data_IF_743407883162
#
_entry.id   IF_743407883162
#
_cell.length_a   1.000
_cell.length_b   1.000
_cell.length_c   1.000
_cell.angle_alpha   90.00
_cell.angle_beta   90.00
_cell.angle_gamma   90.00
#
_symmetry.space_group_name_H-M   'P 1'
#
loop_
_entity.id
_entity.type
_entity.pdbx_description
1 polymer ?
#
# COMPACT_ATOMS: atom_id res chain seq x y z
N UNK A 1 12.90 14.93 1.55
CA UNK A 1 12.04 14.67 -0.25
C UNK A 1 12.63 12.83 -0.28
N UNK A 2 11.77 11.81 -0.35
CA UNK A 2 12.07 10.67 -0.82
C UNK A 2 11.42 10.35 -2.11
N UNK A 3 12.14 9.82 -3.08
CA UNK A 3 11.64 9.25 -4.22
C UNK A 3 12.18 8.08 -4.39
N UNK A 4 11.70 6.99 -5.10
CA UNK A 4 11.49 6.15 -5.38
C UNK A 4 11.25 5.55 -6.95
N UNK A 5 12.29 5.68 -7.74
CA UNK A 5 12.30 5.59 -9.05
C UNK A 5 12.88 4.40 -9.54
N UNK A 6 12.42 3.71 -10.21
CA UNK A 6 12.51 2.45 -10.82
C UNK A 6 12.73 2.65 -12.10
N UNK A 7 14.38 2.21 -12.52
CA UNK A 7 14.92 2.29 -13.72
C UNK A 7 14.62 1.49 -14.63
N UNK A 8 13.12 2.23 -16.08
CA UNK A 8 12.86 2.00 -17.04
C UNK A 8 14.05 1.99 -18.75
N UNK A 9 14.00 3.37 -18.73
CA UNK A 9 14.48 3.93 -20.49
C UNK A 9 15.26 5.43 -19.62
N UNK A 10 16.45 5.96 -20.86
CA UNK A 10 16.19 7.02 -20.75
C UNK A 10 17.41 7.75 -19.41
N UNK A 11 16.87 8.72 -19.14
CA UNK A 11 17.19 9.09 -17.97
C UNK A 11 17.43 8.38 -16.55
N UNK A 12 16.16 7.71 -16.52
CA UNK A 12 16.48 6.93 -14.82
C UNK A 12 17.14 6.04 -15.28
N UNK A 13 17.58 4.92 -16.40
CA UNK A 13 18.51 3.81 -16.49
C UNK A 13 20.19 4.51 -17.02
N UNK A 14 20.16 5.89 -17.25
CA UNK A 14 21.26 6.11 -17.15
C UNK A 14 21.76 6.29 -15.62
N UNK A 15 20.96 7.44 -14.89
CA UNK A 15 21.53 7.40 -13.42
C UNK A 15 21.78 6.48 -12.95
N UNK A 16 20.65 5.12 -13.15
CA UNK A 16 21.07 3.68 -12.53
C UNK A 16 22.33 3.48 -12.83
N UNK A 17 22.37 3.41 -14.22
CA UNK A 17 23.95 2.83 -14.60
C UNK A 17 25.03 3.11 -13.98
N UNK A 18 25.49 4.75 -13.88
CA UNK A 18 26.38 5.49 -12.91
C UNK A 18 26.39 5.01 -11.81
N UNK A 19 25.34 4.35 -11.00
CA UNK A 19 25.48 3.84 -9.62
C UNK A 19 25.75 2.33 -9.69
N UNK A 20 26.29 1.90 -10.65
CA UNK A 20 27.03 0.89 -10.56
C UNK A 20 28.24 0.69 -10.64
N UNK A 21 29.27 2.07 -10.48
CA UNK A 21 30.58 1.96 -10.14
C UNK A 21 30.62 2.89 -9.03
N UNK A 22 29.85 3.90 -8.46
CA UNK A 22 29.16 4.72 -7.11
C UNK A 22 28.02 4.20 -6.26
N UNK A 23 27.81 3.87 -4.86
CA UNK A 23 27.11 3.92 -4.06
C UNK A 23 26.42 4.87 -4.08
N UNK A 24 26.63 5.99 -3.92
CA UNK A 24 25.88 7.49 -3.87
C UNK A 24 26.54 8.34 -4.94
N UNK A 25 25.54 9.14 -5.85
CA UNK A 25 25.65 10.46 -6.49
C UNK A 25 24.89 11.50 -5.94
N UNK A 26 26.29 12.83 -5.93
CA UNK A 26 25.36 13.93 -5.54
C UNK A 26 25.19 14.67 -6.82
N UNK A 27 23.59 14.64 -6.91
CA UNK A 27 23.76 15.84 -8.42
C UNK A 27 22.68 17.01 -8.06
N UNK A 28 22.83 17.91 -8.90
CA UNK A 28 21.96 18.85 -8.69
C UNK A 28 20.54 18.59 -9.32
N UNK A 29 19.45 18.67 -8.94
CA UNK A 29 18.34 18.74 -9.14
C UNK A 29 16.92 19.74 -9.41
N UNK A 30 16.07 19.50 -10.18
CA UNK A 30 15.09 20.70 -10.26
C UNK A 30 14.05 20.09 -9.81
N UNK A 31 13.42 20.52 -9.14
CA UNK A 31 12.09 20.02 -8.39
C UNK A 31 11.02 21.59 -8.83
N UNK A 32 10.00 20.03 -9.49
CA UNK A 32 8.97 21.12 -9.72
C UNK A 32 7.43 19.96 -9.26
N UNK A 33 6.60 20.72 -8.81
CA UNK A 33 5.05 20.44 -8.34
C UNK A 33 5.31 20.82 -7.01
N UNK A 34 3.98 20.51 -5.93
CA UNK A 34 3.51 19.28 -5.97
C UNK A 34 2.23 19.21 -7.16
N UNK A 35 1.90 18.56 -8.17
CA UNK A 35 0.76 17.79 -9.71
C UNK A 35 -0.20 16.83 -8.62
N UNK A 36 -0.06 16.01 -7.63
CA UNK A 36 -0.74 15.16 -6.94
C UNK A 36 -1.42 15.77 -5.54
N UNK A 37 -2.40 14.80 -5.05
CA UNK A 37 -3.07 15.01 -3.50
C UNK A 37 -4.58 14.60 -3.69
N UNK A 38 -5.06 14.65 -2.86
CA UNK A 38 -6.27 14.46 -2.00
C UNK A 38 -7.22 15.58 -1.87
N UNK A 39 -8.43 15.45 -2.60
CA UNK A 39 -9.35 16.94 -2.91
C UNK A 39 -9.73 17.25 -0.74
N UNK A 40 -10.06 16.11 -0.57
CA UNK A 40 -10.70 15.91 0.78
C UNK A 40 -9.72 15.62 1.76
N UNK A 41 -9.94 16.37 3.05
CA UNK A 41 -9.26 16.48 4.11
C UNK A 41 -9.33 14.87 4.48
N UNK A 42 -7.69 14.25 4.91
CA UNK A 42 -7.91 12.73 5.20
C UNK A 42 -8.06 12.58 6.94
N UNK A 43 -8.08 14.16 7.74
CA UNK A 43 -8.53 14.22 9.24
C UNK A 43 -9.50 13.72 9.29
N UNK A 44 -10.70 14.15 8.30
CA UNK A 44 -11.90 14.04 8.98
C UNK A 44 -12.78 11.68 7.86
N UNK A 45 -11.41 11.30 7.95
CA UNK A 45 -12.20 9.62 7.63
C UNK A 45 -11.86 8.98 8.69
N UNK A 46 -12.87 8.16 9.10
CA UNK A 46 -12.62 7.24 10.27
C UNK A 46 -11.66 5.73 10.12
N UNK A 47 -11.90 5.55 8.77
CA UNK A 47 -11.30 4.74 8.72
C UNK A 47 -10.43 4.45 6.88
N UNK A 48 -9.54 4.37 6.63
CA UNK A 48 -8.44 4.51 5.36
C UNK A 48 -8.06 3.08 4.81
N UNK A 49 -8.68 2.71 3.79
CA UNK A 49 -8.33 1.75 2.76
C UNK A 49 -7.13 1.80 1.40
N UNK A 50 -6.17 1.60 2.00
CA UNK A 50 -5.13 1.92 0.75
C UNK A 50 -4.66 0.47 -0.11
N UNK A 51 -5.05 0.58 -1.60
CA UNK A 51 -5.16 -0.52 -2.23
C UNK A 51 -4.12 -0.04 -3.49
N UNK A 52 -2.76 -1.02 -3.33
CA UNK A 52 -1.70 -0.73 -4.18
C UNK A 52 -1.61 -1.97 -4.96
N UNK A 53 -1.02 -1.60 -6.29
CA UNK A 53 -0.60 -3.49 -6.91
C UNK A 53 0.67 -2.36 -7.44
N UNK A 54 1.72 -3.47 -8.11
CA UNK A 54 2.86 -3.16 -8.66
C UNK A 54 3.74 -1.64 -7.82
N UNK A 55 4.09 -1.29 -8.54
CA UNK A 55 4.82 -0.05 -8.55
C UNK A 55 3.60 1.23 -8.34
N UNK A 56 2.60 0.94 -8.61
CA UNK A 56 1.65 2.29 -7.34
C UNK A 56 1.09 2.26 -6.14
N UNK A 57 2.08 1.63 -5.35
CA UNK A 57 2.77 1.42 -3.79
C UNK A 57 3.17 2.93 -3.44
N UNK A 58 3.88 3.56 -4.69
CA UNK A 58 4.83 5.10 -4.45
C UNK A 58 3.85 6.00 -3.97
N UNK A 59 2.74 5.89 -4.72
CA UNK A 59 1.54 6.72 -3.92
C UNK A 59 0.83 6.64 -2.79
N UNK A 60 0.80 5.25 -2.21
CA UNK A 60 0.24 4.76 -1.06
C UNK A 60 0.85 4.68 -0.20
N UNK A 61 2.10 4.11 0.27
CA UNK A 61 2.94 4.19 1.00
C UNK A 61 3.27 5.65 1.68
N UNK A 62 3.60 7.22 0.66
CA UNK A 62 3.82 8.41 1.11
C UNK A 62 2.17 8.66 2.01
N UNK A 63 1.31 7.97 1.67
CA UNK A 63 0.10 8.40 1.98
C UNK A 63 0.00 8.02 3.67
N UNK A 64 0.36 6.55 3.52
CA UNK A 64 0.55 5.77 5.07
C UNK A 64 1.01 6.28 6.17
N UNK A 65 2.37 6.91 5.48
CA UNK A 65 3.55 8.06 6.59
C UNK A 65 3.16 9.09 6.80
N UNK A 66 2.24 10.00 6.15
CA UNK A 66 1.13 10.89 6.41
C UNK A 66 0.23 10.43 7.05
N UNK A 67 -0.30 9.77 7.31
CA UNK A 67 -1.72 9.21 8.30
C UNK A 67 -1.00 9.03 9.56
N UNK A 68 0.30 8.02 9.55
CA UNK A 68 0.85 7.62 10.81
C UNK A 68 1.64 9.31 11.55
N UNK A 69 2.31 9.94 10.45
CA UNK A 69 2.75 11.22 11.02
C UNK A 69 1.58 11.99 11.79
N UNK A 70 0.02 12.11 11.27
CA UNK A 70 -0.60 12.87 11.77
C UNK A 70 -0.86 12.38 12.85
N UNK A 71 -1.35 11.00 13.14
CA UNK A 71 -1.14 9.98 14.22
C UNK A 71 -0.85 10.50 15.33
N UNK A 72 0.96 10.45 15.16
CA UNK A 72 1.82 10.46 16.52
C UNK A 72 1.92 11.99 16.78
N UNK A 73 1.40 12.94 16.29
CA UNK A 73 1.37 13.92 16.14
C UNK A 73 0.25 14.93 17.34
N UNK A 74 -0.86 13.61 17.36
CA UNK A 74 -2.15 13.73 18.05
C UNK A 74 -3.05 14.45 17.14
N UNK A 75 -3.05 14.94 15.91
CA UNK A 75 -3.88 15.74 15.35
C UNK A 75 -5.37 15.04 15.76
N UNK A 76 -6.24 15.76 14.88
CA UNK A 76 -7.50 15.50 14.66
C UNK A 76 -7.88 13.60 14.38
N UNK A 77 -7.07 13.65 13.65
CA UNK A 77 -7.38 11.95 12.64
C UNK A 77 -6.95 10.91 13.84
N UNK A 78 -5.93 11.48 14.70
CA UNK A 78 -5.84 10.40 16.00
C UNK A 78 -6.79 9.88 16.84
N UNK A 79 -7.51 10.84 17.13
CA UNK A 79 -8.62 10.49 18.44
C UNK A 79 -9.69 9.65 16.92
N UNK A 80 -9.94 10.64 16.02
CA UNK A 80 -11.35 9.57 15.06
C UNK A 80 -10.99 8.13 14.01
N UNK A 81 -9.45 8.03 13.96
CA UNK A 81 -8.89 6.90 13.21
C UNK A 81 -9.03 5.36 13.78
N UNK A 82 -10.09 4.97 13.11
CA UNK A 82 -10.46 3.77 13.77
C UNK A 82 -9.68 2.55 12.88
N UNK A 83 -9.13 2.59 11.74
CA UNK A 83 -8.38 1.48 11.51
C UNK A 83 -7.64 1.98 9.61
N UNK A 84 -6.33 2.00 9.51
CA UNK A 84 -6.19 1.91 8.54
C UNK A 84 -5.85 0.46 7.68
N UNK A 85 -6.50 0.03 6.60
CA UNK A 85 -6.17 -1.38 5.97
C UNK A 85 -5.02 -1.02 4.22
N UNK A 86 -4.08 -1.61 4.72
CA UNK A 86 -3.09 -1.63 3.69
C UNK A 86 -2.79 -2.97 2.81
N UNK A 87 -3.52 -2.54 1.59
CA UNK A 87 -3.50 -3.67 0.78
C UNK A 87 -2.43 -3.81 -0.43
N UNK A 88 -1.52 -4.32 -0.89
CA UNK A 88 -0.57 -4.10 -1.93
C UNK A 88 -0.71 -5.64 -2.51
N UNK A 89 -0.78 -5.47 -4.16
CA UNK A 89 -0.85 -6.82 -4.69
C UNK A 89 0.72 -6.42 -5.58
N UNK A 90 1.55 -7.59 -5.49
CA UNK A 90 3.23 -7.63 -6.04
C UNK A 90 3.03 -8.83 -6.91
N UNK A 91 4.16 -8.67 -7.81
CA UNK A 91 4.49 -10.04 -8.31
C UNK A 91 5.37 -11.08 -7.78
N UNK A 92 6.50 -9.96 -7.33
CA UNK A 92 7.67 -11.19 -6.73
C UNK A 92 7.79 -10.43 -5.15
N UNK A 93 8.17 -11.17 -4.32
CA UNK A 93 8.31 -10.92 -2.96
C UNK A 93 9.55 -10.29 -2.79
N UNK A 94 10.56 -10.12 -3.61
CA UNK A 94 11.55 -9.52 -3.55
C UNK A 94 11.49 -7.82 -3.93
N UNK A 95 10.38 -7.63 -4.61
CA UNK A 95 9.57 -6.31 -4.45
C UNK A 95 9.42 -5.77 -3.03
N UNK A 96 8.74 -6.86 -2.04
CA UNK A 96 8.51 -6.39 -0.48
C UNK A 96 9.68 -5.45 -0.26
N UNK A 97 10.88 -5.72 -0.12
CA UNK A 97 11.95 -5.39 0.29
C UNK A 97 12.03 -3.68 0.39
N UNK A 98 11.66 -3.38 -0.81
CA UNK A 98 11.73 -1.56 -0.91
C UNK A 98 10.93 -0.80 -0.02
N UNK A 99 10.00 -0.94 0.52
CA UNK A 99 9.15 -0.25 1.37
C UNK A 99 9.09 -0.86 2.80
N UNK A 100 9.58 -2.58 2.93
CA UNK A 100 9.74 -2.69 3.99
C UNK A 100 10.12 -1.69 5.77
N UNK A 101 11.53 -1.12 5.21
CA UNK A 101 11.42 0.32 6.21
C UNK A 101 10.32 0.91 7.11
N UNK A 102 9.82 1.29 5.80
CA UNK A 102 8.33 2.60 5.85
C UNK A 102 7.35 1.78 6.15
N UNK A 103 6.82 0.27 6.02
CA UNK A 103 5.71 -0.30 6.57
C UNK A 103 5.91 -0.31 7.98
N UNK A 104 7.53 -0.99 8.20
CA UNK A 104 7.78 -1.25 9.71
C UNK A 104 7.50 -0.16 10.73
N UNK A 105 7.96 0.95 10.56
CA UNK A 105 7.90 2.49 10.58
C UNK A 105 6.56 3.13 11.28
N UNK A 106 5.30 2.54 9.81
CA UNK A 106 4.36 2.76 10.00
C UNK A 106 3.74 1.78 11.17
N UNK A 107 3.38 0.61 10.85
CA UNK A 107 3.36 -0.22 12.15
C UNK A 107 3.64 -0.30 13.79
N UNK A 108 5.19 0.66 14.19
CA UNK A 108 5.41 0.70 15.01
C UNK A 108 4.39 2.05 15.45
N UNK A 109 4.37 2.99 14.73
CA UNK A 109 3.22 4.23 14.84
C UNK A 109 2.03 3.94 15.31
N UNK A 110 1.60 3.51 14.29
CA UNK A 110 -0.38 2.77 14.63
C UNK A 110 -0.69 1.86 15.19
N UNK A 111 0.45 0.82 15.24
CA UNK A 111 0.16 -0.65 15.76
C UNK A 111 -1.01 -1.45 15.40
N UNK A 112 -2.12 -1.42 16.35
CA UNK A 112 -3.09 -2.14 15.71
C UNK A 112 -4.23 -1.58 15.13
N UNK A 113 -4.17 -0.15 14.42
CA UNK A 113 -5.09 0.09 13.86
C UNK A 113 -4.54 -0.09 12.54
N UNK A 114 -3.27 -0.05 11.85
CA UNK A 114 -2.50 -0.92 11.22
C UNK A 114 -2.91 -2.32 10.50
N UNK A 115 -3.85 -2.51 9.71
CA UNK A 115 -3.97 -3.77 9.04
C UNK A 115 -2.82 -3.91 7.63
N UNK A 116 -2.11 -4.90 7.60
CA UNK A 116 -1.45 -5.52 6.50
C UNK A 116 -1.94 -6.56 5.69
N UNK A 117 -2.13 -6.25 4.36
CA UNK A 117 -2.00 -7.29 3.51
C UNK A 117 -2.16 -7.28 2.20
N UNK A 118 -0.48 -7.89 2.46
CA UNK A 118 0.47 -8.36 1.06
C UNK A 118 0.07 -9.40 0.53
N UNK A 119 0.27 -9.81 -1.09
CA UNK A 119 -0.39 -10.42 -1.98
C UNK A 119 0.45 -10.47 -3.42
N UNK A 120 1.09 -11.65 -3.12
CA UNK A 120 2.58 -12.17 -4.24
C UNK A 120 1.85 -13.26 -5.20
N UNK A 121 1.90 -12.51 -6.29
CA UNK A 121 1.17 -13.19 -7.11
C UNK A 121 2.01 -14.28 -8.18
N UNK A 122 2.92 -14.01 -7.81
CA UNK A 122 4.15 -15.19 -8.70
C UNK A 122 4.12 -16.11 -7.81
N UNK A 123 3.32 -16.84 -6.95
CA UNK A 123 3.30 -18.11 -6.08
C UNK A 123 4.55 -19.18 -6.80
N UNK A 124 4.26 -19.75 -8.11
CA UNK A 124 4.77 -20.94 -8.43
C UNK A 124 6.34 -20.82 -8.71
N UNK A 125 6.58 -19.66 -9.06
CA UNK A 125 8.01 -19.60 -9.29
C UNK A 125 9.20 -19.50 -8.39
N UNK A 126 8.22 -18.59 -7.11
CA UNK A 126 8.60 -18.72 -5.79
C UNK A 126 8.77 -20.23 -4.73
N UNK A 127 7.99 -20.77 -4.81
CA UNK A 127 7.76 -22.34 -3.98
C UNK A 127 8.50 -23.24 -5.17
N UNK A 128 8.88 -22.89 -5.75
CA UNK A 128 10.02 -23.93 -6.76
C UNK A 128 11.51 -23.37 -6.30
N UNK A 129 11.91 -21.97 -5.65
CA UNK A 129 12.99 -21.59 -5.22
C UNK A 129 13.27 -21.67 -3.92
N UNK A 130 11.85 -21.57 -3.69
CA UNK A 130 11.72 -22.48 -1.78
C UNK A 130 12.41 -23.93 -1.56
N UNK A 131 11.99 -24.78 -2.91
CA UNK A 131 12.34 -26.16 -3.14
C UNK A 131 13.29 -26.47 -3.52
N UNK A 132 14.17 -25.75 -3.90
CA UNK A 132 15.52 -25.68 -5.12
C UNK A 132 16.44 -25.06 -3.72
N UNK A 133 15.73 -24.54 -2.45
CA UNK A 133 16.34 -24.08 -1.51
C UNK A 133 17.01 -25.40 -0.54
N UNK A 134 15.92 -25.96 -0.46
CA UNK A 134 15.88 -26.65 0.88
C UNK A 134 16.59 -27.98 0.38
N UNK A 135 17.29 -27.87 -0.81
CA UNK A 135 18.11 -29.56 -1.39
C UNK A 135 19.53 -28.56 -1.20
N UNK A 136 19.70 -27.81 -1.17
CA UNK A 136 20.67 -27.01 -1.53
C UNK A 136 21.97 -26.58 -0.06
N UNK A 137 20.55 -26.08 1.26
CA UNK A 137 21.36 -25.94 2.31
C UNK A 137 20.96 -26.35 3.58
N UNK A 138 21.61 -27.65 3.85
CA UNK A 138 22.34 -28.50 5.09
C UNK A 138 23.09 -28.04 5.51
N UNK A 139 23.32 -26.51 5.90
CA UNK A 139 24.40 -25.59 7.03
C UNK A 139 24.39 -24.19 5.99
N UNK A 140 23.81 -23.62 6.59
CA UNK A 140 24.04 -22.42 7.29
C UNK A 140 22.86 -21.47 8.55
N UNK A 141 23.72 -20.97 9.35
CA UNK A 141 22.85 -20.42 10.91
C UNK A 141 21.33 -19.53 10.56
N UNK A 142 20.96 -19.18 10.73
CA UNK A 142 19.86 -18.51 10.98
C UNK A 142 20.29 -16.85 11.50
N UNK A 143 20.12 -15.95 10.14
CA UNK A 143 20.33 -14.83 10.20
C UNK A 143 18.47 -14.18 11.03
N UNK A 144 18.47 -14.63 11.90
CA UNK A 144 17.24 -13.74 12.95
C UNK A 144 17.78 -12.47 12.75
N UNK A 145 17.64 -11.39 12.18
CA UNK A 145 16.96 -10.20 12.38
C UNK A 145 15.53 -10.09 12.94
N UNK A 146 15.53 -9.73 14.11
CA UNK A 146 14.34 -8.90 14.58
C UNK A 146 13.44 -7.90 13.90
N UNK A 147 13.03 -8.39 12.42
CA UNK A 147 12.32 -7.74 11.74
C UNK A 147 10.36 -7.77 11.79
N UNK A 148 9.69 -7.13 11.84
CA UNK A 148 8.02 -7.45 11.54
C UNK A 148 7.90 -8.61 10.69
N UNK A 149 7.56 -9.37 11.48
CA UNK A 149 6.94 -10.78 10.12
C UNK A 149 5.50 -10.13 9.35
N UNK A 150 5.96 -9.73 7.98
CA UNK A 150 4.91 -9.15 7.11
C UNK A 150 4.12 -10.19 6.96
N UNK A 151 2.67 -9.77 6.88
CA UNK A 151 1.88 -11.02 6.78
C UNK A 151 1.75 -11.12 5.25
N UNK A 152 2.32 -11.69 4.25
CA UNK A 152 2.36 -12.66 3.53
C UNK A 152 2.02 -13.65 2.73
N UNK A 153 0.84 -13.11 1.42
CA UNK A 153 -0.20 -14.51 1.34
C UNK A 153 0.19 -14.66 -0.22
N UNK A 154 -0.27 -15.53 -0.42
CA UNK A 154 0.14 -16.40 -1.95
C UNK A 154 -1.15 -16.50 -2.55
N UNK A 155 -1.08 -16.02 -4.51
CA UNK A 155 -1.72 -16.37 -4.77
C UNK A 155 -2.39 -15.38 -5.68
N UNK A 156 -3.60 -15.47 -6.36
CA UNK A 156 -4.29 -14.81 -7.52
C UNK A 156 -4.66 -13.59 -6.37
N UNK A 157 -4.57 -12.58 -6.11
CA UNK A 157 -5.62 -11.78 -5.61
C UNK A 157 -7.07 -11.44 -6.28
N UNK A 158 -7.88 -11.63 -5.03
CA UNK A 158 -9.53 -11.08 -5.70
C UNK A 158 -9.44 -10.16 -4.86
N UNK A 159 -9.22 -9.02 -5.70
CA UNK A 159 -9.35 -7.30 -5.03
C UNK A 159 -11.11 -6.98 -4.24
N UNK A 160 -12.16 -7.38 -5.01
CA UNK A 160 -13.28 -7.37 -4.68
C UNK A 160 -13.26 -8.16 -3.47
N UNK A 161 -13.24 -9.16 -3.15
CA UNK A 161 -13.38 -10.35 -2.32
C UNK A 161 -12.99 -10.08 -0.60
N UNK A 162 -11.41 -9.18 -1.00
CA UNK A 162 -10.81 -8.26 -0.19
C UNK A 162 -11.57 -7.39 0.54
N UNK A 163 -11.84 -6.36 -0.98
CA UNK A 163 -12.52 -5.00 -0.05
C UNK A 163 -14.02 -6.04 0.33
N UNK A 164 -15.08 -6.20 0.06
CA UNK A 164 -15.86 -6.97 0.13
C UNK A 164 -15.82 -7.54 2.22
N UNK A 165 -14.99 -7.97 2.53
CA UNK A 165 -14.32 -8.57 3.62
C UNK A 165 -14.01 -7.49 4.34
N UNK A 166 -13.68 -6.08 3.90
CA UNK A 166 -13.83 -4.81 4.99
C UNK A 166 -14.59 -3.71 5.26
N UNK A 167 -16.27 -4.14 4.85
CA UNK A 167 -17.12 -3.92 4.53
C UNK A 167 -17.82 -3.93 6.53
N UNK A 168 -17.98 -5.15 6.64
CA UNK A 168 -17.99 -4.94 8.15
C UNK A 168 -17.27 -4.48 9.19
N UNK A 169 -15.95 -4.32 8.45
CA UNK A 169 -15.07 -2.58 9.60
C UNK A 169 -15.30 -1.38 9.26
N UNK A 170 -16.39 -0.92 8.19
CA UNK A 170 -16.69 0.36 7.93
C UNK A 170 -17.26 0.95 9.41
N UNK A 171 -16.32 2.39 9.05
CA UNK A 171 -16.62 3.24 10.08
C UNK A 171 -17.64 4.20 9.71
N UNK A 172 -17.85 5.37 9.86
CA UNK A 172 -18.78 6.39 9.97
C UNK A 172 -18.63 6.97 8.10
N UNK A 173 -17.17 7.47 8.19
CA UNK A 173 -16.51 7.97 6.90
C UNK A 173 -15.08 7.52 6.57
N UNK A 174 -15.20 6.51 5.50
CA UNK A 174 -14.66 5.92 4.78
C UNK A 174 -13.68 6.97 3.62
N UNK A 175 -12.61 6.29 3.37
CA UNK A 175 -11.44 7.10 2.49
C UNK A 175 -11.24 5.56 1.51
N UNK A 176 -11.05 4.91 0.30
CA UNK A 176 -10.60 4.03 -0.39
C UNK A 176 -9.74 5.00 -1.62
N UNK A 177 -8.78 4.80 -1.13
CA UNK A 177 -7.22 5.45 -2.03
C UNK A 177 -6.62 4.37 -2.89
N UNK A 178 -6.57 4.41 -4.21
CA UNK A 178 -6.33 3.26 -4.97
C UNK A 178 -5.43 3.93 -5.79
N UNK A 179 -3.84 3.14 -6.42
CA UNK A 179 -3.29 3.26 -7.10
C UNK A 179 -2.59 1.71 -7.78
N UNK A 180 -2.32 1.93 -8.91
CA UNK A 180 -1.91 0.40 -10.09
C UNK A 180 -2.20 0.72 -11.24
N UNK A 181 -2.29 -0.95 -11.56
CA UNK A 181 -2.81 -1.46 -12.51
C UNK A 181 -4.26 -1.09 -12.96
N UNK A 182 -4.77 -0.89 -14.50
CA UNK A 182 -5.93 -0.57 -15.08
C UNK A 182 -7.03 -1.16 -14.34
N UNK A 183 -6.79 -2.78 -14.57
CA UNK A 183 -7.66 -3.74 -14.16
C UNK A 183 -8.27 -3.65 -12.49
N UNK A 184 -7.06 -3.54 -11.74
CA UNK A 184 -7.88 -3.29 -10.36
C UNK A 184 -8.29 -1.62 -10.42
N UNK A 185 -7.90 -0.70 -10.63
CA UNK A 185 -8.57 0.10 -10.50
C UNK A 185 -10.00 0.56 -10.99
N UNK A 186 -10.37 -0.66 -11.87
CA UNK A 186 -11.65 -0.71 -12.62
C UNK A 186 -12.53 -1.44 -11.14
N UNK A 187 -11.56 -2.22 -11.07
CA UNK A 187 -12.66 -3.66 -9.53
C UNK A 187 -12.90 -3.19 -8.44
N UNK A 188 -11.46 -1.53 -8.09
CA UNK A 188 -11.92 -1.02 -7.12
C UNK A 188 -13.25 -0.13 -7.08
N UNK A 189 -13.01 0.45 -8.31
CA UNK A 189 -13.91 1.54 -8.60
C UNK A 189 -15.13 0.82 -8.78
N UNK A 190 -16.01 0.08 -9.09
CA UNK A 190 -16.57 -1.06 -9.53
C UNK A 190 -17.34 -1.23 -7.75
N UNK A 191 -15.88 -1.61 -7.02
CA UNK A 191 -17.12 -2.10 -6.19
C UNK A 191 -16.92 -1.22 -4.73
N UNK A 192 -16.50 -0.29 -4.67
CA UNK A 192 -16.47 1.07 -4.41
C UNK A 192 -17.93 2.09 -4.81
N UNK A 193 -18.59 1.70 -6.21
CA UNK A 193 -19.68 2.19 -5.82
C UNK A 193 -21.06 1.11 -5.38
N UNK A 194 -20.46 -0.02 -5.53
CA UNK A 194 -21.48 -1.04 -4.53
C UNK A 194 -21.67 -0.58 -3.18
N UNK A 195 -20.30 -0.21 -2.56
CA UNK A 195 -20.46 0.14 -1.24
C UNK A 195 -20.90 1.19 -1.02
N UNK A 196 -21.15 2.33 -2.25
CA UNK A 196 -22.19 4.02 -1.81
C UNK A 196 -23.56 3.36 -1.68
N UNK A 197 -24.02 2.67 -2.06
CA UNK A 197 -25.09 2.04 -2.01
C UNK A 197 -25.37 2.09 -0.74
N UNK A 198 -24.34 1.27 0.44
CA UNK A 198 -24.63 1.20 1.84
C UNK A 198 -24.98 2.62 2.38
N UNK A 199 -24.66 3.55 2.20
CA UNK A 199 -24.92 4.93 2.35
C UNK A 199 -26.20 5.48 2.26
N UNK A 200 -27.22 5.19 1.08
CA UNK A 200 -28.29 5.37 0.95
C UNK A 200 -29.00 4.27 1.62
N UNK A 201 -28.88 3.50 1.81
CA UNK A 201 -30.04 2.31 2.18
C UNK A 201 -29.23 1.68 3.94
N UNK A 202 -28.98 3.06 4.58
CA UNK A 202 -28.26 3.29 5.95
C UNK A 202 -29.57 3.23 6.79
N UNK A 203 -30.54 3.31 6.64
CA UNK A 203 -31.90 3.36 7.56
C UNK A 203 -32.53 2.15 7.23
N UNK A 204 -32.02 1.30 6.29
CA UNK A 204 -32.59 -0.04 6.08
C UNK A 204 -31.55 -0.99 6.69
N UNK A 205 -29.83 -0.97 6.79
CA UNK A 205 -29.42 -1.81 6.69
C UNK A 205 -28.43 -1.21 8.56
N UNK A 206 -28.90 0.00 8.91
CA UNK A 206 -28.24 0.34 10.19
C UNK A 206 -26.82 0.32 9.98
N UNK A 207 -25.82 0.77 9.49
CA UNK A 207 -24.55 0.27 8.71
C UNK A 207 -24.06 1.52 9.90
N UNK A 208 -24.34 2.66 9.86
CA UNK A 208 -23.82 4.17 10.28
C UNK A 208 -22.91 4.40 8.99
N UNK A 209 -22.91 4.00 7.98
CA UNK A 209 -22.24 4.76 7.09
C UNK A 209 -22.90 5.87 6.54
N UNK A 210 -21.86 7.33 6.70
CA UNK A 210 -22.70 8.44 6.44
C UNK A 210 -21.36 8.61 5.01
N UNK A 211 -20.19 7.92 5.08
CA UNK A 211 -19.20 9.28 3.57
C UNK A 211 -18.76 7.40 2.99
N UNK A 212 -18.90 7.53 2.00
CA UNK A 212 -17.51 6.31 1.08
C UNK A 212 -16.89 7.16 0.00
N UNK A 213 -15.56 7.82 0.06
CA UNK A 213 -15.24 8.25 -0.63
C UNK A 213 -13.90 7.53 -1.70
N UNK A 214 -13.58 7.85 -2.86
CA UNK A 214 -13.24 7.06 -3.38
C UNK A 214 -11.82 7.94 -4.55
N UNK A 215 -10.56 7.98 -3.97
CA UNK A 215 -9.26 8.49 -4.84
C UNK A 215 -8.75 7.63 -5.61
N UNK A 216 -8.56 8.07 -6.62
CA UNK A 216 -7.94 6.91 -7.86
C UNK A 216 -7.08 7.72 -8.12
N UNK A 217 -5.40 7.45 -8.28
CA UNK A 217 -4.33 7.83 -9.17
C UNK A 217 -3.79 7.47 -9.63
N UNK A 218 -3.26 7.63 -11.07
CA UNK A 218 -3.44 6.42 -12.24
C UNK A 218 -1.91 7.20 -12.41
N UNK A 219 -0.46 6.56 -11.67
CA UNK A 219 0.66 6.75 -12.12
C UNK A 219 1.06 5.67 -12.86
N UNK A 220 -0.05 5.62 -14.76
CA UNK A 220 0.85 4.82 -15.38
C UNK A 220 1.77 5.17 -16.41
N UNK A 221 2.90 4.30 -16.48
CA UNK A 221 3.72 4.29 -17.42
C UNK A 221 3.73 3.42 -18.38
#
# INVERSE_FOLDING_TARGET
MKFIVVPQTGLARAHFKELDHQIELNKQVYIDGPYGGTFRDVTKFDKIVLVASGSGVTATIPFLSYVAQLHQQKSPLADNLKCVNFIWVVRHQKDIKWIEDELTKCQEVLGNKLQLDIRVCNYLVEMKKLDDKIDTEKSIESDEAAGVKLPITYGKPDVRAILNSLTTSFAKRNIIVCSGSNSMQTQVSQTASEFQSLVFNNDLRNTNVEEIYLHTECFGW
#
